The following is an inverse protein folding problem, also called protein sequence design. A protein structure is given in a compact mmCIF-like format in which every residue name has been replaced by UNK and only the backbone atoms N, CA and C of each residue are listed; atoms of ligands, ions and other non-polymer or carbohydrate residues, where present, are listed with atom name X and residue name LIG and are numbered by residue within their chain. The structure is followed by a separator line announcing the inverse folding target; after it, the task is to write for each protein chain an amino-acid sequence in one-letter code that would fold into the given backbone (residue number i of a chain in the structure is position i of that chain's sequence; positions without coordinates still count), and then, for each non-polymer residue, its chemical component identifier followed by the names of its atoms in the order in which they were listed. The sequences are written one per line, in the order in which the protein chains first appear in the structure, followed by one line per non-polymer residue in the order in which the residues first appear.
data_IF_271197488209
#
_entry.id   IF_271197488209
#
_cell.length_a   1.000
_cell.length_b   1.000
_cell.length_c   1.000
_cell.angle_alpha   90.00
_cell.angle_beta   90.00
_cell.angle_gamma   90.00
#
_symmetry.space_group_name_H-M   'P 1'
#
loop_
_entity.id
_entity.type
_entity.pdbx_description
1 polymer ?
#
# COMPACT_ATOMS: atom_id res chain seq x y z
N UNK A 1 -15.92 -16.90 2.40
CA UNK A 1 -14.61 -16.27 1.55
C UNK A 1 -15.01 -14.91 1.00
N UNK A 2 -14.90 -13.83 1.65
CA UNK A 2 -14.79 -12.53 1.20
C UNK A 2 -13.22 -12.16 1.60
N UNK A 3 -12.26 -12.39 -0.02
CA UNK A 3 -11.51 -11.05 -0.36
C UNK A 3 -11.93 -10.04 -0.77
N UNK A 4 -11.19 -9.09 0.29
CA UNK A 4 -11.51 -7.47 -0.55
C UNK A 4 -11.10 -7.27 -1.33
N UNK A 5 -11.71 -7.16 -2.59
CA UNK A 5 -10.68 -7.13 -3.88
C UNK A 5 -10.74 -5.36 -3.89
N UNK A 6 -9.16 -4.99 -4.20
CA UNK A 6 -8.45 -4.28 -4.21
C UNK A 6 -9.27 -2.68 -4.70
N UNK A 7 -10.27 -2.84 -5.85
CA UNK A 7 -10.90 -1.86 -6.23
C UNK A 7 -12.45 -1.51 -5.25
N UNK A 8 -12.47 -2.33 -4.09
CA UNK A 8 -13.61 -1.95 -3.13
C UNK A 8 -12.85 -1.04 -1.68
N UNK A 9 -11.62 -0.78 -1.64
CA UNK A 9 -11.21 -0.04 -0.62
C UNK A 9 -10.68 1.21 -1.01
N UNK A 10 -10.98 1.64 -2.65
CA UNK A 10 -10.86 2.97 -2.95
C UNK A 10 -11.76 3.24 -4.00
N UNK A 11 -12.77 4.21 -3.91
CA UNK A 11 -13.52 4.46 -5.24
C UNK A 11 -12.83 4.51 -6.66
N UNK A 12 -13.90 4.53 -7.42
CA UNK A 12 -12.69 4.54 -9.27
C UNK A 12 -11.93 5.64 -9.33
N UNK A 13 -11.94 6.72 -8.71
CA UNK A 13 -11.40 7.75 -9.33
C UNK A 13 -10.02 8.29 -8.48
N UNK A 14 -9.95 6.91 -7.46
CA UNK A 14 -8.74 6.94 -6.42
C UNK A 14 -7.58 5.99 -7.28
N UNK A 15 -7.82 5.13 -8.18
CA UNK A 15 -7.12 4.27 -8.76
C UNK A 15 -5.97 5.15 -9.94
N UNK A 16 -6.54 6.09 -10.73
CA UNK A 16 -6.04 7.25 -11.51
C UNK A 16 -4.88 8.16 -10.80
N UNK A 17 -5.13 8.35 -9.48
CA UNK A 17 -4.33 8.91 -8.38
C UNK A 17 -2.79 7.72 -7.89
N UNK A 18 -3.60 7.03 -7.75
CA UNK A 18 -2.69 5.77 -7.07
C UNK A 18 -1.46 5.44 -7.99
N UNK A 19 -2.15 5.21 -9.37
CA UNK A 19 -0.94 5.15 -10.29
C UNK A 19 0.12 5.87 -10.46
N UNK A 20 -0.23 6.85 -10.67
CA UNK A 20 0.97 8.19 -10.74
C UNK A 20 2.00 8.43 -9.26
N UNK A 21 1.25 7.81 -8.11
CA UNK A 21 2.12 8.04 -7.14
C UNK A 21 3.17 6.66 -6.91
N UNK A 22 2.97 5.61 -7.73
CA UNK A 22 3.62 4.46 -8.36
C UNK A 22 4.72 4.90 -9.03
N UNK A 23 3.97 5.79 -10.04
CA UNK A 23 4.90 6.22 -11.50
C UNK A 23 5.72 7.25 -11.10
N UNK A 24 5.48 8.13 -10.01
CA UNK A 24 6.37 9.02 -9.39
C UNK A 24 7.67 8.62 -8.85
N UNK A 25 8.28 7.49 -8.53
CA UNK A 25 9.26 6.87 -7.76
C UNK A 25 9.17 7.09 -6.38
N UNK A 26 8.00 7.39 -6.11
CA UNK A 26 8.36 7.74 -4.74
C UNK A 26 7.85 6.66 -3.76
N UNK A 27 8.29 4.93 -4.29
CA UNK A 27 8.38 3.93 -3.58
C UNK A 27 9.72 3.41 -3.52
N UNK A 28 10.27 3.19 -2.62
CA UNK A 28 11.50 3.17 -2.65
C UNK A 28 11.99 1.93 -1.06
N UNK A 29 12.69 1.57 -1.84
CA UNK A 29 13.26 0.03 -0.98
C UNK A 29 12.59 -1.24 0.00
N UNK A 30 12.07 -1.31 -1.71
CA UNK A 30 10.66 -2.50 -1.52
C UNK A 30 11.21 -3.82 -1.00
N UNK A 31 11.08 -4.58 0.29
CA UNK A 31 11.41 -5.98 -0.01
C UNK A 31 10.44 -6.60 0.89
N UNK A 32 10.25 -7.73 0.24
CA UNK A 32 9.82 -8.97 0.75
C UNK A 32 10.36 -9.44 1.93
N UNK A 33 9.76 -9.50 2.81
CA UNK A 33 9.97 -10.13 4.19
C UNK A 33 9.50 -11.54 4.04
N UNK A 34 9.83 -12.46 4.92
CA UNK A 34 9.44 -13.73 5.16
C UNK A 34 7.82 -13.96 5.79
N UNK A 35 7.07 -14.91 4.96
CA UNK A 35 5.67 -15.05 5.76
C UNK A 35 4.47 -14.01 4.96
N UNK A 36 5.40 -13.79 3.69
CA UNK A 36 3.94 -12.65 2.86
C UNK A 36 3.79 -11.19 3.29
N UNK A 37 4.94 -10.95 3.76
CA UNK A 37 5.07 -9.66 4.15
C UNK A 37 5.49 -8.56 3.21
N UNK A 38 5.51 -7.45 2.96
CA UNK A 38 5.99 -6.74 2.20
C UNK A 38 6.17 -5.03 2.88
N UNK A 39 7.18 -5.01 2.69
CA UNK A 39 7.38 -3.35 3.33
C UNK A 39 8.15 -2.73 2.41
N UNK A 40 8.10 -0.96 2.55
CA UNK A 40 8.85 0.14 1.51
C UNK A 40 8.66 1.08 2.48
N UNK A 41 9.28 2.20 1.73
CA UNK A 41 9.38 3.25 2.46
C UNK A 41 8.68 4.05 1.17
N UNK A 42 7.65 5.34 1.40
CA UNK A 42 7.09 5.25 0.44
C UNK A 42 6.76 7.51 0.85
N UNK A 43 7.50 8.40 -0.03
CA UNK A 43 8.27 9.50 -0.08
C UNK A 43 6.57 10.39 -0.49
N UNK A 44 6.25 11.48 0.89
CA UNK A 44 5.32 12.18 0.74
C UNK A 44 5.76 13.65 1.35
N UNK A 45 5.02 14.34 2.17
CA UNK A 45 6.05 14.82 2.69
C UNK A 45 7.20 14.92 3.74
N UNK A 46 7.32 13.61 4.04
CA UNK A 46 8.20 13.01 4.85
C UNK A 46 7.83 11.81 4.32
N UNK A 47 9.27 10.88 4.60
CA UNK A 47 9.08 9.39 4.20
C UNK A 47 8.25 8.63 5.39
N UNK A 48 7.31 7.70 4.98
CA UNK A 48 6.81 7.04 5.54
C UNK A 48 6.89 5.60 5.47
N UNK A 49 7.21 4.82 6.41
CA UNK A 49 7.10 3.31 6.41
C UNK A 49 5.85 2.54 6.08
N UNK A 50 5.49 2.09 4.77
CA UNK A 50 4.72 1.22 4.43
C UNK A 50 4.54 0.00 4.77
N UNK A 51 3.52 -0.92 5.26
CA UNK A 51 3.57 -2.21 5.26
C UNK A 51 2.28 -3.19 4.87
N UNK A 52 2.36 -4.07 4.14
CA UNK A 52 1.50 -4.94 3.73
C UNK A 52 1.43 -6.62 4.01
N UNK A 53 0.72 -7.53 4.63
CA UNK A 53 0.52 -8.47 4.47
C UNK A 53 -0.12 -8.77 3.44
N UNK A 54 0.12 -9.86 2.14
CA UNK A 54 -0.52 -10.45 1.48
C UNK A 54 -0.77 -12.31 1.99
N UNK A 55 -1.64 -12.67 1.40
CA UNK A 55 -1.75 -14.35 1.53
C UNK A 55 -1.29 -14.73 0.50
N UNK A 56 -1.20 -16.24 -0.27
CA UNK A 56 -0.91 -17.10 -1.11
C UNK A 56 -1.61 -16.69 -2.31
N UNK A 57 -2.71 -15.83 -2.37
CA UNK A 57 -3.18 -15.72 -3.49
C UNK A 57 -3.10 -14.30 -3.69
N UNK A 58 -2.14 -13.46 -3.38
CA UNK A 58 -1.68 -12.11 -3.32
C UNK A 58 -2.80 -10.74 -2.21
N UNK A 59 -4.00 -11.58 -1.75
CA UNK A 59 -4.89 -10.83 -1.48
C UNK A 59 -4.28 -10.11 -0.16
N UNK A 60 -4.42 -8.60 0.12
CA UNK A 60 -4.51 -7.87 1.46
C UNK A 60 -4.68 -8.38 2.79
N UNK A 61 -4.21 -9.11 3.30
CA UNK A 61 -5.12 -9.45 4.96
C UNK A 61 -4.76 -8.41 5.96
N UNK A 62 -3.84 -7.89 5.42
CA UNK A 62 -3.79 -6.75 7.16
C UNK A 62 -2.49 -5.49 6.30
N UNK A 63 -2.55 -4.42 7.14
CA UNK A 63 -1.47 -3.48 6.41
C UNK A 63 -1.50 -2.18 7.45
N UNK A 64 -0.65 -1.75 7.33
CA UNK A 64 -0.41 0.28 7.81
C UNK A 64 0.69 1.08 7.35
N UNK A 65 0.37 1.97 7.76
CA UNK A 65 1.36 3.17 7.20
C UNK A 65 1.78 4.17 8.76
N UNK A 66 2.58 4.75 8.67
CA UNK A 66 3.03 5.57 10.22
C UNK A 66 2.35 7.16 9.83
N UNK A 67 1.87 7.24 8.72
CA UNK A 67 1.70 8.68 8.16
C UNK A 67 0.55 9.25 9.41
N UNK A 68 0.36 10.43 9.92
CA UNK A 68 -0.44 11.09 10.72
C UNK A 68 -2.26 10.80 10.34
N UNK A 69 -2.23 10.80 8.97
CA UNK A 69 -3.64 10.42 8.38
C UNK A 69 -4.54 9.40 8.86
N UNK A 70 -3.93 8.05 10.02
CA UNK A 70 -3.84 6.88 9.51
C UNK A 70 -4.90 5.47 8.95
N UNK A 71 -4.92 4.77 8.97
CA UNK A 71 -6.02 3.78 8.13
C UNK A 71 -5.56 3.85 7.16
N UNK A 72 -6.72 3.34 5.50
CA UNK A 72 -5.97 3.17 4.51
C UNK A 72 -6.15 4.44 3.71
N UNK A 73 -4.56 5.00 3.94
CA UNK A 73 -3.95 5.75 3.72
C UNK A 73 -3.32 5.84 1.80
N UNK A 74 -3.05 7.09 1.10
CA UNK A 74 -2.64 6.98 -0.48
C UNK A 74 -1.02 6.28 -0.52
N UNK A 75 -1.10 6.08 0.74
CA UNK A 75 0.49 5.39 0.77
C UNK A 75 0.56 4.01 1.13
N UNK A 76 -0.25 3.34 1.44
CA UNK A 76 -0.80 2.20 1.22
C UNK A 76 -0.96 1.52 0.14
N UNK A 77 -2.02 2.43 -0.88
CA UNK A 77 -2.33 2.07 -2.24
C UNK A 77 -1.28 2.01 -3.22
N UNK A 78 0.01 2.64 -2.63
CA UNK A 78 1.18 2.91 -3.05
C UNK A 78 2.10 1.66 -3.27
N UNK A 79 1.63 0.93 -2.42
CA UNK A 79 2.42 -0.43 -2.10
C UNK A 79 1.88 -1.51 -2.32
#
# INVERSE_FOLDING_TARGET
MSGIYLPRLFPPHIAERDLLYFEQGKVRDVQKTSAGRYRAEVCGSENYSVWLKLDSDLYIKDGGCDCPYGGACKHMAAL
#
